data_IF_269889205575
#
_entry.id   IF_269889205575
#
_cell.length_a   1.000
_cell.length_b   1.000
_cell.length_c   1.000
_cell.angle_alpha   90.00
_cell.angle_beta   90.00
_cell.angle_gamma   90.00
#
_symmetry.space_group_name_H-M   'P 1'
#
loop_
_entity.id
_entity.type
_entity.pdbx_description
1 polymer ?
#
# COMPACT_ATOMS: atom_id res chain seq x y z
N UNK A 1 -51.99 -21.37 47.51
CA UNK A 1 -52.13 -20.08 47.78
C UNK A 1 -51.41 -19.22 47.01
N UNK A 2 -52.00 -17.89 46.21
CA UNK A 2 -51.39 -17.17 45.04
C UNK A 2 -49.96 -16.61 45.30
N UNK A 3 -49.15 -16.67 44.50
CA UNK A 3 -47.43 -16.02 44.43
C UNK A 3 -48.14 -14.66 44.70
N UNK A 4 -47.44 -13.64 45.56
CA UNK A 4 -47.71 -12.17 45.26
C UNK A 4 -47.10 -11.66 44.25
N UNK A 5 -47.85 -11.21 43.42
CA UNK A 5 -47.91 -10.03 42.04
C UNK A 5 -46.53 -9.63 41.68
N UNK A 6 -46.46 -8.93 43.01
CA UNK A 6 -44.62 -8.57 43.13
C UNK A 6 -43.68 -9.57 43.69
N UNK A 7 -43.29 -10.48 43.48
CA UNK A 7 -42.94 -11.45 43.72
C UNK A 7 -42.72 -12.13 42.03
N UNK A 8 -43.54 -11.97 41.81
CA UNK A 8 -43.52 -12.68 40.17
C UNK A 8 -43.20 -11.53 38.83
N UNK A 9 -43.65 -10.70 39.36
CA UNK A 9 -42.90 -9.41 38.73
C UNK A 9 -41.13 -9.49 39.32
N UNK A 10 -40.59 -9.59 40.16
CA UNK A 10 -39.40 -9.69 40.47
C UNK A 10 -39.03 -10.80 39.99
N UNK A 11 -39.16 -11.92 39.37
CA UNK A 11 -38.77 -12.96 39.09
C UNK A 11 -38.76 -12.74 37.22
N UNK A 12 -39.60 -12.10 36.86
CA UNK A 12 -39.71 -11.78 35.54
C UNK A 12 -38.70 -10.60 35.13
N UNK A 13 -38.37 -10.09 36.20
CA UNK A 13 -37.58 -9.24 36.11
C UNK A 13 -35.83 -9.74 35.89
N UNK A 14 -35.67 -10.57 37.32
CA UNK A 14 -34.66 -11.00 37.14
C UNK A 14 -34.44 -11.98 35.97
N UNK A 15 -35.33 -12.78 35.43
CA UNK A 15 -35.10 -13.61 34.13
C UNK A 15 -34.98 -12.60 32.90
N UNK A 16 -35.19 -11.78 32.60
CA UNK A 16 -35.56 -10.80 31.73
C UNK A 16 -34.04 -10.40 31.48
N UNK A 17 -33.28 -9.58 33.14
CA UNK A 17 -31.74 -9.42 32.74
C UNK A 17 -31.05 -10.29 32.53
N UNK A 18 -31.30 -12.01 33.15
CA UNK A 18 -30.27 -13.09 32.64
C UNK A 18 -30.47 -13.21 31.43
N UNK A 19 -31.46 -13.21 30.44
CA UNK A 19 -31.67 -12.92 29.38
C UNK A 19 -31.04 -12.20 28.64
N UNK A 20 -31.29 -10.76 29.10
CA UNK A 20 -30.29 -9.68 28.33
C UNK A 20 -28.74 -9.97 28.46
N UNK A 21 -28.09 -10.37 29.47
CA UNK A 21 -26.79 -10.69 30.46
C UNK A 21 -26.42 -11.86 29.20
N UNK A 22 -27.01 -12.85 28.99
CA UNK A 22 -26.99 -14.00 28.04
C UNK A 22 -26.68 -13.74 26.10
N UNK A 23 -27.93 -12.90 25.98
CA UNK A 23 -27.42 -12.37 24.90
C UNK A 23 -26.37 -11.86 24.53
N UNK A 24 -26.23 -10.51 25.30
CA UNK A 24 -24.90 -9.48 25.48
C UNK A 24 -23.36 -10.34 25.55
N UNK A 25 -23.61 -11.55 26.05
CA UNK A 25 -22.22 -12.13 26.60
C UNK A 25 -22.00 -12.83 25.22
N UNK A 26 -23.17 -13.67 24.31
CA UNK A 26 -23.19 -14.54 23.36
C UNK A 26 -23.21 -13.63 22.16
N UNK A 27 -22.83 -12.78 21.86
CA UNK A 27 -23.24 -11.68 20.65
C UNK A 27 -21.44 -11.14 20.39
N UNK A 28 -21.42 -11.58 19.41
CA UNK A 28 -19.78 -11.23 19.15
C UNK A 28 -20.24 -9.96 18.16
N UNK A 29 -19.00 -9.17 18.07
CA UNK A 29 -19.14 -7.81 17.49
C UNK A 29 -18.17 -7.71 16.45
N UNK A 30 -16.56 -7.18 17.61
CA UNK A 30 -15.38 -7.20 17.09
C UNK A 30 -14.37 -7.55 18.18
N UNK A 31 -12.92 -8.40 17.86
CA UNK A 31 -12.13 -8.20 18.85
C UNK A 31 -10.83 -8.10 17.99
N UNK A 32 -9.62 -7.39 19.08
CA UNK A 32 -8.20 -7.81 18.42
C UNK A 32 -7.95 -9.37 18.21
N UNK A 33 -7.04 -9.14 16.97
CA UNK A 33 -6.61 -10.78 16.67
C UNK A 33 -4.69 -10.32 16.26
N UNK A 34 -4.39 -11.21 16.28
CA UNK A 34 -2.97 -11.73 15.72
C UNK A 34 -2.88 -12.94 14.74
N UNK A 35 -2.27 -12.07 13.74
CA UNK A 35 -1.77 -12.58 12.48
C UNK A 35 -1.28 -14.25 12.83
N UNK A 36 -1.48 -15.41 12.29
CA UNK A 36 -0.64 -16.12 12.25
C UNK A 36 -0.47 -16.99 10.77
N UNK A 37 -1.12 -16.54 9.85
CA UNK A 37 -0.23 -16.98 8.26
C UNK A 37 -1.22 -16.33 7.21
N UNK A 38 -0.90 -15.92 6.60
CA UNK A 38 -1.59 -14.92 5.43
C UNK A 38 -1.57 -15.89 4.09
N UNK A 39 -3.10 -16.59 3.43
CA UNK A 39 -3.03 -16.93 1.79
C UNK A 39 -3.12 -15.49 0.69
N UNK A 40 -2.11 -15.47 0.25
CA UNK A 40 -2.21 -14.28 -0.65
C UNK A 40 -3.35 -14.65 -2.14
N UNK A 41 -3.39 -15.87 -2.34
CA UNK A 41 -4.37 -16.12 -3.74
C UNK A 41 -5.53 -16.66 -2.98
N UNK A 42 -6.07 -16.59 -1.71
CA UNK A 42 -7.44 -16.77 -1.13
C UNK A 42 -7.99 -15.40 -0.47
N UNK A 43 -6.89 -14.85 -0.28
CA UNK A 43 -6.89 -13.54 0.84
C UNK A 43 -7.28 -13.94 1.66
N UNK A 44 -7.15 -14.87 2.39
CA UNK A 44 -7.30 -15.18 3.85
C UNK A 44 -6.43 -15.27 5.01
N UNK A 45 -6.98 -15.28 5.72
CA UNK A 45 -5.60 -15.57 7.18
C UNK A 45 -6.30 -16.23 8.32
N UNK A 46 -5.39 -16.71 8.99
CA UNK A 46 -5.13 -17.97 9.85
C UNK A 46 -4.98 -16.16 11.10
N UNK A 47 -5.40 -16.05 12.40
CA UNK A 47 -5.91 -15.17 13.12
C UNK A 47 -6.29 -16.17 14.90
N UNK A 48 -5.08 -15.47 15.63
CA UNK A 48 -5.74 -16.05 16.52
C UNK A 48 -5.90 -14.97 17.91
N UNK A 49 -7.29 -15.21 18.03
CA UNK A 49 -7.96 -13.92 19.25
C UNK A 49 -6.72 -13.65 20.40
N UNK A 50 -6.94 -11.92 20.11
CA UNK A 50 -6.23 -11.95 21.22
C UNK A 50 -6.67 -11.84 22.28
N UNK A 51 -7.49 -12.18 22.87
CA UNK A 51 -8.48 -11.62 24.47
C UNK A 51 -8.56 -13.36 23.91
N UNK A 52 -8.69 -13.42 25.44
CA UNK A 52 -9.06 -15.10 26.02
C UNK A 52 -10.75 -14.84 26.07
N UNK A 53 -11.22 -16.00 26.01
CA UNK A 53 -12.74 -16.54 26.25
C UNK A 53 -12.74 -16.78 27.32
N UNK A 54 -14.68 -16.66 28.22
CA UNK A 54 -14.73 -17.00 29.59
C UNK A 54 -15.68 -17.64 28.97
N UNK A 55 -15.28 -18.76 30.28
CA UNK A 55 -16.01 -20.39 30.42
C UNK A 55 -16.15 -20.31 32.36
N UNK A 56 -17.49 -20.25 32.02
CA UNK A 56 -17.55 -20.02 33.79
C UNK A 56 -17.26 -19.14 34.46
N UNK A 57 -16.61 -19.33 35.50
CA UNK A 57 -15.31 -18.28 36.27
C UNK A 57 -14.17 -18.47 35.92
N UNK A 58 -13.73 -19.64 34.28
CA UNK A 58 -12.62 -19.86 33.66
C UNK A 58 -12.00 -18.90 32.84
N UNK A 59 -10.96 -18.82 32.28
CA UNK A 59 -10.42 -17.76 31.30
C UNK A 59 -9.96 -18.85 30.45
N UNK A 60 -10.35 -19.19 29.10
CA UNK A 60 -10.09 -20.00 28.05
C UNK A 60 -9.40 -19.51 26.71
N UNK A 61 -8.63 -19.86 26.21
CA UNK A 61 -7.48 -19.76 24.99
C UNK A 61 -8.82 -20.20 23.98
N UNK A 62 -9.03 -19.19 23.02
CA UNK A 62 -10.14 -19.47 22.06
C UNK A 62 -9.07 -20.27 20.74
N UNK A 63 -9.64 -21.31 20.18
CA UNK A 63 -9.13 -21.97 18.70
C UNK A 63 -9.02 -20.88 17.69
N UNK A 64 -7.76 -20.52 17.03
CA UNK A 64 -7.67 -20.18 15.99
C UNK A 64 -8.07 -19.83 14.85
N UNK A 65 -8.96 -18.80 14.25
CA UNK A 65 -9.96 -18.80 13.03
C UNK A 65 -9.37 -18.67 11.63
N UNK A 66 -9.79 -19.78 11.50
CA UNK A 66 -8.84 -20.19 9.64
C UNK A 66 -9.77 -19.52 8.75
N UNK A 67 -9.15 -19.59 7.39
CA UNK A 67 -10.11 -19.05 6.33
C UNK A 67 -10.64 -17.32 6.37
N UNK A 68 -9.93 -16.31 7.34
CA UNK A 68 -10.79 -15.31 7.51
C UNK A 68 -10.62 -14.51 6.42
N UNK A 69 -11.16 -13.99 5.65
CA UNK A 69 -10.99 -12.82 4.71
C UNK A 69 -10.39 -11.51 5.11
N UNK A 70 -9.48 -11.36 4.44
CA UNK A 70 -8.63 -10.24 5.02
C UNK A 70 -9.48 -8.59 3.99
N UNK A 71 -9.21 -7.93 4.50
CA UNK A 71 -10.45 -6.42 4.11
C UNK A 71 -8.72 -5.59 3.75
N UNK A 72 -8.43 -5.21 2.84
CA UNK A 72 -7.64 -4.13 1.78
C UNK A 72 -8.83 -3.00 1.50
N UNK A 73 -8.62 -2.15 2.01
CA UNK A 73 -9.16 -0.43 1.72
C UNK A 73 -9.09 -0.39 -0.44
N UNK A 74 -10.24 -1.00 -0.92
CA UNK A 74 -10.64 -1.50 -2.22
C UNK A 74 -11.94 -0.60 -2.76
N UNK A 75 -11.81 -0.11 -3.96
CA UNK A 75 -13.42 0.43 -4.30
C UNK A 75 -12.90 1.07 -5.88
N UNK A 76 -13.61 0.79 -6.86
CA UNK A 76 -13.44 1.41 -8.49
C UNK A 76 -12.66 0.77 -9.32
N UNK A 77 -11.98 -0.34 -9.10
CA UNK A 77 -10.80 -1.03 -9.64
C UNK A 77 -9.62 -0.91 -8.57
N UNK A 78 -9.81 -0.49 -8.03
CA UNK A 78 -8.24 0.53 -7.67
C UNK A 78 -8.41 -0.14 -5.86
N UNK A 79 -7.43 -1.03 -5.62
CA UNK A 79 -6.87 -1.75 -4.02
C UNK A 79 -5.21 -0.87 -3.12
N UNK A 80 -5.84 -1.12 -2.38
CA UNK A 80 -4.20 -0.72 -1.46
C UNK A 80 -4.28 -1.86 -0.40
N UNK A 81 -3.49 -2.83 -1.09
CA UNK A 81 -2.84 -4.09 -0.82
C UNK A 81 -1.60 -3.57 0.68
N UNK A 82 -1.63 -4.58 1.55
CA UNK A 82 -0.42 -4.57 2.19
C UNK A 82 0.20 -6.13 2.74
N UNK A 83 1.55 -6.10 2.57
CA UNK A 83 2.09 -7.29 2.80
C UNK A 83 2.06 -8.03 4.04
N UNK A 84 0.89 -8.72 4.48
CA UNK A 84 0.72 -8.91 5.72
C UNK A 84 0.74 -10.47 6.29
N UNK A 85 1.96 -10.39 7.26
CA UNK A 85 2.81 -12.01 7.80
C UNK A 85 2.19 -11.87 9.11
N UNK A 86 2.44 -13.03 9.31
CA UNK A 86 2.67 -13.71 10.66
C UNK A 86 2.98 -12.45 12.01
N UNK A 87 2.53 -12.33 13.08
CA UNK A 87 2.41 -11.28 14.04
C UNK A 87 1.82 -10.09 14.09
N UNK A 88 1.15 -9.78 12.71
CA UNK A 88 0.51 -8.70 12.44
C UNK A 88 -0.54 -8.41 13.00
N UNK A 89 -0.70 -7.42 13.59
CA UNK A 89 -1.91 -6.75 14.76
C UNK A 89 -3.61 -6.85 13.54
N UNK A 90 -4.56 -7.31 14.13
CA UNK A 90 -5.43 -7.10 13.55
C UNK A 90 -7.11 -6.36 14.11
N UNK A 91 -7.87 -6.28 13.55
CA UNK A 91 -9.43 -6.09 14.29
C UNK A 91 -9.87 -6.99 13.08
N UNK A 92 -10.85 -8.09 14.06
CA UNK A 92 -11.92 -8.96 13.89
C UNK A 92 -13.11 -8.64 13.75
N UNK A 93 -14.03 -8.53 12.71
CA UNK A 93 -15.47 -8.20 12.85
C UNK A 93 -16.12 -9.17 12.55
N UNK A 94 -16.99 -9.51 13.50
CA UNK A 94 -18.15 -10.95 13.28
C UNK A 94 -18.97 -10.22 12.51
N UNK A 95 -19.91 -11.09 11.75
CA UNK A 95 -20.68 -10.68 10.50
C UNK A 95 -21.98 -11.46 11.29
N UNK A 96 -23.05 -10.62 11.25
CA UNK A 96 -24.41 -10.75 11.70
C UNK A 96 -25.18 -12.09 10.99
N UNK A 97 -24.84 -12.86 9.91
CA UNK A 97 -25.12 -14.38 9.63
C UNK A 97 -23.56 -14.57 8.96
N UNK A 98 -24.17 -16.26 8.52
CA UNK A 98 -23.20 -17.01 8.05
C UNK A 98 -23.07 -16.55 6.62
N UNK A 99 -21.36 -16.32 6.24
CA UNK A 99 -20.46 -15.47 4.92
C UNK A 99 -20.53 -16.70 3.99
N UNK A 100 -20.89 -18.16 4.50
CA UNK A 100 -19.87 -19.05 3.46
C UNK A 100 -20.47 -18.61 1.95
N UNK A 101 -21.60 -18.53 1.77
CA UNK A 101 -21.92 -19.07 0.40
C UNK A 101 -21.22 -17.60 -0.60
N UNK A 102 -21.78 -16.37 0.20
CA UNK A 102 -21.29 -15.02 0.11
C UNK A 102 -19.54 -14.99 -0.57
N UNK A 103 -18.94 -15.82 0.34
CA UNK A 103 -17.42 -15.96 0.17
C UNK A 103 -17.15 -16.49 -0.92
N UNK A 104 -17.68 -17.81 -1.08
CA UNK A 104 -17.23 -18.75 -2.34
C UNK A 104 -17.95 -18.10 -3.59
N UNK A 105 -19.20 -17.40 -3.70
CA UNK A 105 -19.48 -17.26 -4.93
C UNK A 105 -19.89 -15.97 -5.14
N UNK A 106 -19.70 -14.72 -4.37
CA UNK A 106 -20.19 -13.16 -4.42
C UNK A 106 -21.32 -12.97 -4.66
N UNK A 107 -21.89 -11.79 -4.97
CA UNK A 107 -23.14 -11.60 -5.27
C UNK A 107 -24.39 -11.73 -4.18
N UNK A 108 -25.67 -11.71 -4.72
CA UNK A 108 -26.71 -11.89 -3.36
C UNK A 108 -26.49 -13.62 -3.15
N UNK A 109 -26.06 -13.93 -1.44
CA UNK A 109 -26.64 -14.86 -1.72
C UNK A 109 -27.81 -15.57 -0.25
N UNK A 110 -27.89 -17.18 -0.45
CA UNK A 110 -29.03 -17.42 0.95
C UNK A 110 -27.94 -17.67 1.82
N UNK A 111 -28.57 -17.25 2.91
CA UNK A 111 -27.52 -17.94 4.62
C UNK A 111 -27.61 -19.47 4.66
N UNK A 112 -26.37 -20.35 4.62
CA UNK A 112 -26.44 -22.12 4.80
C UNK A 112 -26.37 -22.02 5.65
N UNK A 113 -26.09 -21.68 6.99
CA UNK A 113 -26.19 -22.36 8.52
C UNK A 113 -27.05 -21.02 8.95
N UNK A 114 -27.96 -21.43 10.66
CA UNK A 114 -28.19 -20.32 11.01
C UNK A 114 -27.11 -19.87 11.92
N UNK A 115 -26.32 -20.13 12.28
CA UNK A 115 -25.33 -19.31 12.66
C UNK A 115 -25.32 -17.29 12.38
N UNK A 116 -25.48 -16.95 14.36
CA UNK A 116 -24.99 -15.47 13.92
C UNK A 116 -24.27 -14.93 14.98
N UNK A 117 -23.64 -13.82 14.65
CA UNK A 117 -22.47 -13.40 15.40
C UNK A 117 -21.57 -13.99 15.88
N UNK A 118 -21.32 -15.52 15.48
CA UNK A 118 -19.78 -16.60 15.05
C UNK A 118 -18.57 -16.02 14.99
N UNK A 119 -17.93 -17.06 15.56
CA UNK A 119 -16.00 -17.23 15.75
C UNK A 119 -15.87 -17.56 14.16
N UNK A 120 -16.90 -18.29 13.50
CA UNK A 120 -16.33 -18.49 12.18
C UNK A 120 -16.83 -17.38 11.27
N UNK A 121 -17.20 -16.57 11.19
CA UNK A 121 -18.32 -15.80 10.26
C UNK A 121 -17.06 -13.87 10.91
N UNK A 122 -15.83 -14.41 10.53
CA UNK A 122 -15.15 -13.18 10.97
C UNK A 122 -14.46 -12.19 9.52
N UNK A 123 -14.26 -11.35 9.91
CA UNK A 123 -13.10 -10.37 8.35
C UNK A 123 -12.25 -9.95 9.14
N UNK A 124 -11.10 -9.85 8.84
CA UNK A 124 -10.13 -9.48 9.75
C UNK A 124 -9.44 -7.82 8.66
N UNK A 125 -9.84 -6.62 9.62
CA UNK A 125 -9.27 -5.63 8.94
C UNK A 125 -7.69 -5.74 9.72
N UNK A 126 -6.35 -5.21 8.77
CA UNK A 126 -5.28 -5.42 9.72
C UNK A 126 -5.03 -3.52 9.98
N UNK A 127 -3.90 -3.60 10.90
CA UNK A 127 -3.36 -2.05 11.19
C UNK A 127 -4.03 -1.42 12.24
N UNK A 128 -5.00 -2.59 13.28
CA UNK A 128 -4.81 -1.68 14.49
C UNK A 128 -3.54 -1.91 15.45
N UNK A 129 -2.76 -0.79 15.95
CA UNK A 129 -2.16 -1.11 16.93
C UNK A 129 -1.49 -1.49 18.22
N UNK A 130 -1.34 -1.71 19.27
CA UNK A 130 -1.25 -2.48 20.33
C UNK A 130 -0.15 -1.26 20.74
N UNK A 131 -0.09 -0.84 22.38
CA UNK A 131 0.96 0.09 22.50
C UNK A 131 2.33 -0.69 22.51
N UNK A 132 2.21 -1.86 22.52
CA UNK A 132 3.48 -2.87 22.57
C UNK A 132 4.03 -2.96 20.77
N UNK A 133 2.97 -3.00 20.07
CA UNK A 133 3.72 -3.22 18.44
C UNK A 133 3.52 -1.59 17.67
N UNK A 134 3.21 -0.53 18.76
CA UNK A 134 3.00 0.94 17.58
C UNK A 134 4.07 1.17 16.55
N UNK A 135 3.89 1.94 15.50
CA UNK A 135 5.57 2.66 14.58
C UNK A 135 5.55 4.23 15.73
N UNK A 136 6.76 4.18 15.52
CA UNK A 136 6.85 5.39 15.93
C UNK A 136 7.11 6.52 14.94
N UNK A 137 7.54 7.88 14.74
CA UNK A 137 8.11 8.87 14.14
C UNK A 137 6.86 9.05 12.97
N UNK A 138 5.67 8.86 13.46
CA UNK A 138 4.11 9.40 12.70
C UNK A 138 3.98 10.98 12.55
N UNK A 139 4.24 11.28 11.26
CA UNK A 139 3.78 12.83 10.54
C UNK A 139 3.07 13.33 10.79
N UNK A 140 3.05 14.37 11.58
CA UNK A 140 1.85 15.36 11.97
C UNK A 140 1.25 16.50 10.78
N UNK A 141 2.18 16.31 9.73
CA UNK A 141 2.08 17.71 8.92
C UNK A 141 2.07 16.93 7.35
N UNK A 142 2.40 15.56 7.37
CA UNK A 142 1.99 14.76 6.28
C UNK A 142 1.29 13.65 6.21
N UNK A 143 0.26 13.29 5.31
CA UNK A 143 -0.37 11.38 5.21
C UNK A 143 0.81 10.55 4.50
N UNK A 144 1.36 9.57 5.10
CA UNK A 144 2.33 8.46 4.29
C UNK A 144 1.90 7.37 4.24
N UNK A 145 2.15 6.91 2.99
CA UNK A 145 2.12 5.29 2.79
C UNK A 145 3.94 5.15 3.20
N UNK A 146 3.83 4.18 3.83
CA UNK A 146 5.79 4.10 4.67
C UNK A 146 5.64 2.58 5.04
N UNK A 147 6.76 2.42 5.49
CA UNK A 147 6.97 1.55 5.92
C UNK A 147 7.43 1.93 7.46
N UNK A 148 7.44 1.03 8.23
CA UNK A 148 6.98 0.80 9.65
C UNK A 148 8.01 1.12 10.44
N UNK A 149 9.32 1.62 10.12
CA UNK A 149 10.64 2.47 10.21
C UNK A 149 10.43 3.81 9.68
N UNK A 150 9.98 4.14 9.24
CA UNK A 150 9.69 5.32 8.24
C UNK A 150 10.83 5.71 7.16
N UNK A 151 11.89 4.71 6.89
CA UNK A 151 12.43 4.89 6.03
C UNK A 151 12.33 5.58 4.96
N UNK A 152 11.64 4.22 4.16
CA UNK A 152 10.91 4.70 3.00
C UNK A 152 9.38 5.04 2.96
N UNK A 153 9.00 6.04 2.14
CA UNK A 153 7.70 6.40 1.67
C UNK A 153 7.46 6.95 0.47
N UNK A 154 6.01 7.11 0.43
CA UNK A 154 5.23 7.99 -0.71
C UNK A 154 4.38 9.09 0.40
N UNK A 155 4.89 10.48 0.24
CA UNK A 155 4.01 11.49 1.20
C UNK A 155 3.78 12.66 0.43
N UNK A 156 2.25 13.17 0.97
CA UNK A 156 1.54 13.95 0.81
C UNK A 156 1.62 15.02 2.29
N UNK A 157 1.87 16.37 1.96
CA UNK A 157 1.99 17.46 2.73
C UNK A 157 0.90 17.79 2.70
N UNK A 158 0.20 18.67 4.31
CA UNK A 158 -0.58 20.08 4.02
C UNK A 158 -0.61 21.02 3.16
N UNK A 159 1.16 21.44 3.05
CA UNK A 159 1.15 21.87 2.31
C UNK A 159 1.48 21.98 0.51
N UNK A 160 1.13 21.03 -0.17
CA UNK A 160 0.91 20.17 -1.36
C UNK A 160 1.89 19.98 -2.46
N UNK A 161 3.00 19.50 -1.00
CA UNK A 161 4.30 18.98 -1.76
C UNK A 161 4.28 17.46 -1.51
N UNK A 162 4.79 17.02 -2.86
CA UNK A 162 4.54 15.42 -2.58
C UNK A 162 6.29 15.16 -2.97
N UNK A 163 6.46 14.22 -1.53
CA UNK A 163 7.76 13.63 -1.49
C UNK A 163 7.83 11.78 -1.71
N UNK A 164 8.74 11.51 -2.20
CA UNK A 164 9.06 9.99 -2.43
C UNK A 164 10.48 9.54 -2.08
N UNK A 165 10.81 9.04 -1.16
CA UNK A 165 12.21 8.87 -0.32
C UNK A 165 12.17 7.45 0.08
N UNK A 166 13.45 6.90 -0.01
CA UNK A 166 13.90 5.30 0.22
C UNK A 166 15.46 5.14 0.21
N UNK A 167 15.78 4.40 1.24
CA UNK A 167 17.36 3.88 0.99
C UNK A 167 17.40 3.02 0.33
N UNK A 168 16.55 2.52 -0.46
CA UNK A 168 17.16 1.21 -0.79
C UNK A 168 16.76 1.81 -2.96
N UNK A 169 16.51 1.16 -3.55
CA UNK A 169 16.05 1.32 -5.65
C UNK A 169 14.94 2.24 -5.57
N UNK A 170 14.79 3.25 -6.06
CA UNK A 170 13.50 3.80 -6.69
C UNK A 170 13.61 3.49 -8.58
N UNK A 171 12.83 2.11 -8.72
CA UNK A 171 12.57 1.89 -10.03
C UNK A 171 11.38 2.58 -10.30
N UNK A 172 10.94 3.04 -11.77
CA UNK A 172 9.65 3.01 -12.21
C UNK A 172 10.03 2.89 -13.84
N UNK A 173 8.50 1.68 -14.02
CA UNK A 173 8.46 1.33 -15.47
C UNK A 173 7.13 1.72 -16.05
N UNK A 174 7.10 2.30 -16.89
CA UNK A 174 5.79 2.75 -18.49
C UNK A 174 6.09 2.92 -19.22
N UNK A 175 5.25 1.30 -19.70
CA UNK A 175 4.94 0.43 -21.14
C UNK A 175 4.63 1.67 -21.78
N UNK A 176 3.37 2.84 -21.86
CA UNK A 176 3.20 3.31 -22.75
C UNK A 176 3.90 5.01 -22.92
N UNK A 177 4.88 4.69 -22.28
CA UNK A 177 6.45 6.15 -22.00
C UNK A 177 5.82 6.70 -20.66
N UNK A 178 7.13 7.59 -20.49
CA UNK A 178 7.02 8.31 -19.43
C UNK A 178 7.32 10.05 -19.72
N UNK A 179 6.16 11.12 -18.89
CA UNK A 179 5.68 12.04 -19.36
C UNK A 179 6.10 13.08 -18.36
N UNK A 180 7.36 14.10 -18.06
CA UNK A 180 7.71 14.66 -16.73
C UNK A 180 7.87 16.73 -17.60
N UNK A 181 6.39 17.25 -16.49
CA UNK A 181 6.06 18.73 -17.19
C UNK A 181 6.53 19.08 -15.73
N UNK A 182 7.89 20.14 -15.77
CA UNK A 182 7.79 21.13 -14.62
C UNK A 182 8.94 22.30 -15.23
N UNK A 183 8.90 23.33 -14.42
CA UNK A 183 9.62 24.32 -14.80
C UNK A 183 11.41 24.03 -14.84
N UNK A 184 11.43 23.05 -14.24
CA UNK A 184 13.11 22.97 -13.83
C UNK A 184 12.99 21.32 -13.37
N UNK A 185 13.93 20.69 -14.47
CA UNK A 185 14.52 19.20 -14.35
C UNK A 185 15.61 18.68 -13.54
N UNK A 186 16.36 18.33 -11.95
CA UNK A 186 17.73 18.75 -11.38
C UNK A 186 17.77 16.84 -11.55
N UNK A 187 18.89 16.58 -12.16
CA UNK A 187 19.47 15.16 -11.73
C UNK A 187 20.58 15.28 -11.30
N UNK A 188 20.78 14.88 -9.57
CA UNK A 188 21.85 15.25 -9.08
C UNK A 188 23.01 14.16 -9.39
N UNK A 189 22.52 12.85 -9.50
CA UNK A 189 23.53 11.38 -9.91
C UNK A 189 23.91 11.83 -11.32
N UNK A 190 24.74 10.32 -11.87
CA UNK A 190 24.95 9.85 -12.72
C UNK A 190 23.78 9.86 -14.12
N UNK A 191 23.72 10.06 -15.74
CA UNK A 191 22.62 10.24 -16.40
C UNK A 191 23.18 9.05 -17.47
N UNK A 192 21.98 7.84 -17.42
CA UNK A 192 22.22 7.14 -18.78
C UNK A 192 21.07 6.72 -19.31
N UNK A 193 21.10 7.00 -20.58
CA UNK A 193 20.38 6.92 -21.70
C UNK A 193 20.32 6.10 -22.67
N UNK A 194 19.64 4.69 -22.65
CA UNK A 194 19.85 3.68 -23.85
C UNK A 194 18.95 4.13 -24.79
N UNK A 195 18.88 5.06 -25.48
CA UNK A 195 18.62 6.17 -26.70
C UNK A 195 18.90 7.27 -27.07
N UNK A 196 18.06 8.13 -28.18
CA UNK A 196 18.49 9.25 -28.33
C UNK A 196 18.06 10.04 -27.04
N UNK A 197 19.07 11.23 -27.38
CA UNK A 197 18.38 12.56 -26.42
C UNK A 197 18.24 13.39 -27.82
N UNK A 198 16.79 14.04 -27.55
CA UNK A 198 16.54 15.16 -28.38
C UNK A 198 16.05 16.40 -27.68
N UNK A 199 17.03 17.22 -27.53
CA UNK A 199 16.86 18.40 -27.12
C UNK A 199 16.62 19.93 -27.61
N UNK A 200 15.48 20.94 -27.33
CA UNK A 200 15.11 21.91 -27.54
C UNK A 200 14.41 21.73 -28.30
N UNK A 201 13.35 20.89 -28.61
CA UNK A 201 12.56 20.53 -30.36
C UNK A 201 11.36 21.05 -30.03
N UNK A 202 11.15 21.88 -28.65
CA UNK A 202 9.75 22.42 -28.78
C UNK A 202 9.95 23.98 -28.19
N UNK A 203 8.35 24.41 -28.14
CA UNK A 203 8.51 25.87 -27.91
C UNK A 203 9.80 27.19 -27.30
N UNK A 204 9.76 26.10 -26.29
CA UNK A 204 10.74 26.57 -25.48
C UNK A 204 12.45 26.18 -25.60
N UNK A 205 12.63 25.68 -26.78
CA UNK A 205 14.07 25.51 -27.58
C UNK A 205 15.19 26.42 -26.46
N UNK A 206 15.93 25.47 -26.41
CA UNK A 206 17.06 26.61 -25.07
C UNK A 206 18.63 25.74 -25.76
N UNK A 207 19.58 25.85 -25.51
CA UNK A 207 21.37 25.94 -25.17
C UNK A 207 21.40 24.44 -24.07
N UNK A 208 22.21 23.36 -25.15
CA UNK A 208 22.76 22.58 -24.19
C UNK A 208 24.15 22.86 -24.07
N UNK A 209 24.21 22.77 -22.37
CA UNK A 209 25.56 23.29 -22.12
C UNK A 209 26.32 22.37 -21.16
N UNK A 210 27.32 21.88 -21.94
CA UNK A 210 28.33 20.98 -21.17
C UNK A 210 29.74 21.42 -20.21
N UNK A 211 29.82 21.49 -19.43
CA UNK A 211 30.93 21.83 -18.80
C UNK A 211 32.05 20.51 -18.63
N UNK A 212 31.98 19.68 -18.97
CA UNK A 212 32.64 18.73 -19.44
C UNK A 212 33.21 18.57 -20.69
N UNK A 213 34.04 17.63 -21.10
CA UNK A 213 34.46 17.08 -22.33
C UNK A 213 33.22 16.38 -23.05
N UNK A 214 33.02 16.74 -24.40
CA UNK A 214 32.03 15.27 -24.88
C UNK A 214 32.91 14.46 -25.98
N UNK A 215 32.78 13.21 -25.70
CA UNK A 215 33.37 12.19 -26.40
C UNK A 215 32.13 11.10 -27.34
N UNK A 216 32.73 11.27 -28.79
CA UNK A 216 31.51 10.99 -29.36
C UNK A 216 32.27 9.97 -30.43
N UNK A 217 31.90 8.84 -30.40
CA UNK A 217 32.91 7.68 -31.18
C UNK A 217 32.55 7.45 -32.42
N UNK A 218 31.19 8.16 -33.16
CA UNK A 218 31.12 8.71 -34.52
C UNK A 218 30.90 9.54 -34.47
N UNK A 219 30.31 10.54 -35.71
CA UNK A 219 30.23 11.97 -36.58
C UNK A 219 29.56 12.86 -35.87
N UNK A 220 29.92 13.69 -35.69
CA UNK A 220 29.40 15.10 -34.89
C UNK A 220 28.68 15.63 -36.47
N UNK A 221 27.78 16.33 -36.32
CA UNK A 221 26.61 16.88 -37.11
C UNK A 221 26.23 18.46 -36.86
N UNK A 222 27.29 19.56 -37.59
CA UNK A 222 26.10 20.80 -37.06
C UNK A 222 26.03 21.00 -38.51
N UNK A 223 24.38 21.53 -38.46
CA UNK A 223 23.89 22.29 -39.79
C UNK A 223 24.40 21.37 -41.04
N UNK A 224 24.40 19.96 -40.66
CA UNK A 224 24.44 19.00 -42.21
C UNK A 224 25.83 18.80 -42.57
N UNK A 225 26.57 19.65 -42.06
CA UNK A 225 28.68 19.04 -42.17
C UNK A 225 28.61 18.38 -41.28
N UNK A 226 29.47 17.37 -41.69
CA UNK A 226 30.49 16.57 -40.95
C UNK A 226 31.75 16.61 -40.39
N UNK A 227 31.68 16.52 -38.76
CA UNK A 227 33.16 16.96 -38.49
C UNK A 227 34.23 15.98 -39.10
N UNK A 228 34.38 14.77 -39.43
CA UNK A 228 34.78 13.90 -39.75
C UNK A 228 35.48 13.92 -41.17
N UNK A 229 34.34 14.33 -41.93
CA UNK A 229 34.52 14.48 -43.55
C UNK A 229 34.55 15.75 -44.11
N UNK A 230 33.97 16.98 -43.94
CA UNK A 230 34.23 18.10 -44.33
C UNK A 230 35.16 18.44 -44.89
N UNK A 231 34.99 19.22 -46.16
CA UNK A 231 36.32 19.61 -47.14
C UNK A 231 36.29 21.53 -46.82
N UNK A 232 37.76 21.78 -46.79
CA UNK A 232 37.14 23.13 -47.28
C UNK A 232 37.93 23.41 -48.98
N UNK A 233 37.38 24.46 -49.15
CA UNK A 233 37.16 24.58 -50.60
C UNK A 233 37.91 26.36 -50.56
N UNK A 234 38.64 27.02 -51.98
CA UNK A 234 38.91 27.71 -52.12
C UNK A 234 40.49 28.03 -51.76
N UNK A 235 41.45 27.27 -51.39
CA UNK A 235 42.58 26.99 -51.26
C UNK A 235 43.69 26.74 -52.35
N UNK A 236 44.56 27.33 -52.09
CA UNK A 236 46.04 27.00 -52.84
C UNK A 236 46.83 25.83 -52.30
N UNK A 237 46.31 25.13 -52.71
CA UNK A 237 47.02 23.41 -52.53
C UNK A 237 48.57 23.44 -52.32
N UNK A 238 48.93 23.25 -51.25
CA UNK A 238 50.91 22.91 -51.20
C UNK A 238 50.97 21.53 -50.52
N UNK A 239 52.28 21.30 -50.34
CA UNK A 239 52.45 19.90 -49.95
C UNK A 239 52.62 19.69 -48.40
N UNK A 240 52.26 20.65 -47.67
CA UNK A 240 52.23 20.38 -46.39
C UNK A 240 51.33 20.41 -45.77
N UNK A 241 51.11 20.39 -44.72
CA UNK A 241 49.80 20.06 -43.82
C UNK A 241 49.11 21.57 -42.60
N UNK A 242 48.28 21.70 -42.67
CA UNK A 242 47.78 22.92 -41.64
C UNK A 242 48.34 22.90 -40.17
N UNK A 243 48.35 23.98 -39.62
CA UNK A 243 48.96 24.12 -38.21
C UNK A 243 47.62 23.00 -37.30
N UNK A 244 47.99 22.88 -36.47
CA UNK A 244 47.01 22.62 -35.36
C UNK A 244 45.55 23.81 -35.33
N UNK A 245 44.40 23.45 -35.65
CA UNK A 245 43.34 24.25 -35.33
C UNK A 245 43.52 25.50 -33.87
N UNK A 246 43.52 26.60 -34.62
CA UNK A 246 43.79 27.77 -33.13
C UNK A 246 42.84 27.27 -32.27
#
# INVERSE_FOLDING_TARGET
MPIPTQSQIGGEQQAAQAIADSVSTQMRVAMPGIIQSFDPDAVTCTVEVALRGVVGDGSTELKPLVDVPVIFPRGGGCTLTFPVKEGDECLLIFADRCIDFWWQSGGVQETVDPRQHDLSDAFAIVGPQSQAQKISGISTSAAQLRTDDGAAFVEVAAGHNITIKTPGQLTATAEGGTTITSQTITLNGNVIINGNLSQGMGEGGGSATMLGPVTVTNDVKAGGKSLMTHTHGGVQTGDGNTGAPN
#
